data_IF_002809993387
#
_entry.id   IF_002809993387
#
_cell.length_a   1.000
_cell.length_b   1.000
_cell.length_c   1.000
_cell.angle_alpha   90.00
_cell.angle_beta   90.00
_cell.angle_gamma   90.00
#
_symmetry.space_group_name_H-M   'P 1'
#
loop_
_entity.id
_entity.type
_entity.pdbx_description
1 polymer ?
#
# COMPACT_ATOMS: atom_id res chain seq x y z
N UNK A 1 -10.37 -1.97 3.76
CA UNK A 1 -10.88 -2.92 4.65
C UNK A 1 -10.18 -3.49 5.11
N UNK A 2 -9.04 -4.40 4.55
CA UNK A 2 -8.23 -5.35 5.32
C UNK A 2 -7.36 -4.68 6.27
N UNK A 3 -7.00 -3.33 6.23
CA UNK A 3 -6.52 -2.30 7.49
C UNK A 3 -6.82 -2.10 8.47
N UNK A 4 -8.38 -2.15 8.18
CA UNK A 4 -9.66 -1.45 9.23
C UNK A 4 -9.97 -2.30 9.90
N UNK A 5 -9.47 -4.07 10.25
CA UNK A 5 -10.09 -4.90 10.93
C UNK A 5 -9.26 -4.27 12.13
N UNK A 6 -10.09 -4.45 13.23
CA UNK A 6 -9.46 -4.74 14.41
C UNK A 6 -9.23 -5.62 15.06
N UNK A 7 -10.58 -6.41 14.66
CA UNK A 7 -10.85 -8.12 15.82
C UNK A 7 -11.91 -8.57 14.51
N UNK A 8 -11.23 -10.23 15.29
CA UNK A 8 -12.34 -11.13 14.30
C UNK A 8 -12.40 -12.37 15.67
N UNK A 9 -13.74 -12.36 16.10
CA UNK A 9 -14.35 -12.99 16.63
C UNK A 9 -15.16 -14.66 16.74
N UNK A 10 -14.45 -15.62 16.59
CA UNK A 10 -15.47 -16.57 16.95
C UNK A 10 -16.74 -16.59 17.45
N UNK A 11 -17.46 -15.78 17.11
CA UNK A 11 -19.38 -15.89 17.84
C UNK A 11 -20.17 -14.90 17.03
N UNK A 12 -21.19 -15.85 17.61
CA UNK A 12 -22.74 -14.78 17.35
C UNK A 12 -22.79 -13.74 17.94
N UNK A 13 -22.09 -13.19 18.72
CA UNK A 13 -22.46 -12.12 19.68
C UNK A 13 -21.99 -10.82 18.97
N UNK A 14 -23.50 -10.30 18.26
CA UNK A 14 -23.41 -9.24 17.10
C UNK A 14 -24.66 -8.77 17.04
N UNK A 15 -25.11 -7.19 17.66
CA UNK A 15 -26.24 -6.63 17.11
C UNK A 15 -26.73 -6.94 15.95
N UNK A 16 -26.01 -7.30 14.72
CA UNK A 16 -26.52 -7.63 13.87
C UNK A 16 -27.28 -9.24 14.32
N UNK A 17 -26.35 -10.54 14.44
CA UNK A 17 -27.24 -11.45 14.80
C UNK A 17 -28.35 -12.01 16.19
N UNK A 18 -28.04 -10.55 16.26
CA UNK A 18 -29.26 -10.37 17.67
C UNK A 18 -31.11 -10.29 16.67
N UNK A 19 -30.77 -9.33 15.94
CA UNK A 19 -31.87 -9.08 14.68
C UNK A 19 -32.38 -10.55 13.89
N UNK A 20 -31.88 -11.22 13.90
CA UNK A 20 -31.98 -12.94 13.55
C UNK A 20 -32.73 -13.96 14.78
N UNK A 21 -32.38 -13.51 15.87
CA UNK A 21 -32.79 -14.53 17.29
C UNK A 21 -34.43 -14.88 17.13
N UNK A 22 -35.14 -13.57 16.57
CA UNK A 22 -36.44 -14.03 16.60
C UNK A 22 -37.10 -14.50 15.09
N UNK A 23 -36.34 -14.95 14.33
CA UNK A 23 -36.86 -15.42 13.05
C UNK A 23 -36.84 -16.99 12.94
N UNK A 24 -38.03 -17.78 12.95
CA UNK A 24 -37.49 -19.16 12.92
C UNK A 24 -37.19 -19.75 11.71
N UNK A 25 -37.01 -18.81 10.67
CA UNK A 25 -36.28 -19.16 9.19
C UNK A 25 -34.48 -19.88 9.42
N UNK A 26 -34.36 -18.68 10.85
CA UNK A 26 -33.03 -18.43 10.80
C UNK A 26 -32.40 -19.40 12.02
N UNK A 27 -31.54 -20.52 11.53
CA UNK A 27 -30.62 -21.62 12.82
C UNK A 27 -29.64 -21.09 13.02
N UNK A 28 -28.85 -19.61 13.85
CA UNK A 28 -28.14 -19.63 14.63
C UNK A 28 -26.78 -20.38 15.28
N UNK A 29 -26.27 -21.89 14.90
CA UNK A 29 -25.67 -22.12 15.10
C UNK A 29 -23.90 -21.36 15.67
N UNK A 30 -23.26 -21.48 16.77
CA UNK A 30 -22.46 -20.78 17.51
C UNK A 30 -21.14 -21.06 16.43
N UNK A 31 -20.52 -22.51 16.70
CA UNK A 31 -19.62 -22.98 15.35
C UNK A 31 -19.72 -22.32 14.08
N UNK A 32 -20.96 -21.83 13.95
CA UNK A 32 -21.00 -21.92 12.31
C UNK A 32 -20.48 -19.85 11.90
N UNK A 33 -20.34 -19.50 13.04
CA UNK A 33 -20.86 -17.62 13.04
C UNK A 33 -19.26 -17.25 13.44
N UNK A 34 -18.78 -16.11 12.95
CA UNK A 34 -17.76 -14.95 13.23
C UNK A 34 -17.86 -13.69 12.72
N UNK A 35 -17.74 -13.19 13.41
CA UNK A 35 -18.04 -11.02 13.39
C UNK A 35 -16.90 -10.54 13.19
N UNK A 36 -16.33 -9.40 12.09
CA UNK A 36 -15.30 -9.32 12.12
C UNK A 36 -15.92 -7.46 12.39
N UNK A 37 -14.73 -6.92 13.21
CA UNK A 37 -15.13 -5.54 13.75
C UNK A 37 -14.18 -4.93 13.06
N UNK A 38 -14.43 -4.09 12.16
CA UNK A 38 -13.75 -3.35 11.40
C UNK A 38 -14.27 -1.63 11.36
N UNK A 39 -13.10 -0.59 11.18
CA UNK A 39 -12.88 0.62 11.07
C UNK A 39 -11.81 1.47 11.55
N UNK A 40 -12.10 3.00 11.56
CA UNK A 40 -10.93 3.69 11.77
C UNK A 40 -11.45 4.86 13.02
N UNK A 41 -13.01 4.44 13.47
CA UNK A 41 -13.33 5.55 14.68
C UNK A 41 -13.50 4.53 15.82
N UNK A 42 -14.10 5.30 17.14
CA UNK A 42 -14.13 4.25 18.36
C UNK A 42 -15.07 3.33 18.01
N UNK A 43 -15.98 4.05 17.79
CA UNK A 43 -17.53 3.35 17.32
C UNK A 43 -17.33 2.12 15.75
N UNK A 44 -16.64 0.87 16.31
CA UNK A 44 -16.39 -0.24 14.95
C UNK A 44 -17.93 -0.52 14.28
N UNK A 45 -17.59 -0.56 13.08
CA UNK A 45 -18.65 -1.58 12.35
C UNK A 45 -18.65 -2.97 12.51
N UNK A 46 -19.82 -3.64 12.69
CA UNK A 46 -19.59 -5.33 12.71
C UNK A 46 -20.02 -5.97 11.16
N UNK A 47 -19.18 -6.69 10.55
CA UNK A 47 -19.59 -7.52 9.71
C UNK A 47 -19.86 -8.77 10.19
N UNK A 48 -21.21 -9.71 10.08
CA UNK A 48 -21.32 -10.99 11.04
C UNK A 48 -21.84 -11.67 10.06
N UNK A 49 -21.22 -13.58 10.03
CA UNK A 49 -21.05 -14.20 8.73
C UNK A 49 -21.77 -15.29 9.86
N UNK A 50 -22.42 -16.19 8.85
CA UNK A 50 -22.54 -17.28 8.51
C UNK A 50 -22.06 -18.75 7.91
N UNK A 51 -21.07 -19.40 8.08
CA UNK A 51 -20.58 -20.64 7.83
C UNK A 51 -21.38 -21.58 7.27
N UNK A 52 -21.38 -22.31 6.49
CA UNK A 52 -21.85 -23.65 6.23
C UNK A 52 -21.47 -25.03 7.26
N UNK A 53 -20.47 -24.53 7.80
CA UNK A 53 -19.81 -25.31 8.85
C UNK A 53 -18.51 -24.67 9.68
N UNK A 54 -17.89 -25.60 10.76
CA UNK A 54 -17.10 -25.11 11.38
C UNK A 54 -15.71 -24.80 11.27
N UNK A 55 -15.51 -26.00 10.06
CA UNK A 55 -14.56 -26.06 9.39
C UNK A 55 -14.02 -24.50 8.21
N UNK A 56 -15.46 -24.20 7.99
CA UNK A 56 -15.27 -23.22 7.47
C UNK A 56 -14.99 -21.88 7.85
N UNK A 57 -15.34 -21.67 9.01
CA UNK A 57 -15.37 -20.61 10.05
C UNK A 57 -13.72 -20.62 10.46
N UNK A 58 -13.44 -21.85 10.76
CA UNK A 58 -11.84 -21.89 10.90
C UNK A 58 -11.12 -21.27 10.10
N UNK A 59 -10.82 -21.60 8.58
CA UNK A 59 -10.78 -21.31 7.62
C UNK A 59 -10.13 -19.87 7.34
N UNK A 60 -11.66 -19.66 7.57
CA UNK A 60 -11.98 -17.94 7.20
C UNK A 60 -11.18 -17.04 8.70
N UNK A 61 -11.54 -17.21 9.90
CA UNK A 61 -10.72 -17.18 10.99
C UNK A 61 -9.25 -16.82 10.69
N UNK A 62 -8.68 -18.13 10.92
CA UNK A 62 -6.74 -17.98 10.34
C UNK A 62 -6.27 -17.20 9.04
N UNK A 63 -7.38 -17.82 8.11
CA UNK A 63 -6.91 -16.62 6.79
C UNK A 63 -6.77 -14.90 6.67
N UNK A 64 -7.73 -14.38 7.38
CA UNK A 64 -7.97 -13.21 7.69
C UNK A 64 -6.91 -12.82 8.90
N UNK A 65 -6.75 -13.61 9.55
CA UNK A 65 -5.73 -13.21 10.91
C UNK A 65 -4.06 -12.92 10.38
N UNK A 66 -4.20 -14.34 9.29
CA UNK A 66 -2.97 -14.20 8.33
C UNK A 66 -2.97 -12.87 7.50
N UNK A 67 -3.78 -12.97 6.75
CA UNK A 67 -3.91 -11.27 5.58
C UNK A 67 -3.45 -9.93 6.88
N UNK A 68 -4.42 -10.12 7.69
CA UNK A 68 -4.04 -8.64 8.50
C UNK A 68 -2.53 -8.84 8.94
N UNK A 69 -2.03 -9.94 9.75
CA UNK A 69 -0.65 -9.45 10.18
C UNK A 69 0.01 -8.82 8.65
N UNK A 70 0.31 -10.04 7.72
CA UNK A 70 0.40 -9.87 6.47
C UNK A 70 0.30 -8.34 5.86
N UNK A 71 -0.36 -7.54 5.73
CA UNK A 71 -0.93 -6.36 5.76
C UNK A 71 -0.14 -5.51 6.54
N UNK A 72 -0.05 -5.68 7.77
CA UNK A 72 0.58 -5.29 8.94
C UNK A 72 2.21 -4.60 8.35
N UNK A 73 3.11 -6.04 8.07
CA UNK A 73 3.91 -6.49 7.96
C UNK A 73 4.97 -5.95 6.60
N UNK A 74 3.59 -5.51 5.61
CA UNK A 74 3.68 -5.36 4.27
C UNK A 74 5.08 -4.05 4.27
N UNK A 75 5.85 -4.32 3.34
CA UNK A 75 6.84 -3.05 3.43
C UNK A 75 7.05 -1.47 2.47
N UNK A 76 6.44 -0.96 2.67
CA UNK A 76 6.02 0.98 2.22
C UNK A 76 6.03 0.67 0.76
N UNK A 77 6.78 0.58 0.37
CA UNK A 77 6.19 0.03 -1.70
C UNK A 77 5.07 -0.91 -1.88
N UNK A 78 5.02 -1.94 -1.51
CA UNK A 78 3.96 -2.51 -0.82
C UNK A 78 2.37 -1.96 -0.70
N UNK A 79 2.81 -1.32 0.29
CA UNK A 79 1.83 -0.83 0.57
C UNK A 79 1.16 0.35 -0.07
N UNK A 80 2.24 1.58 -1.04
CA UNK A 80 1.64 2.42 -1.68
C UNK A 80 1.26 2.04 -3.20
N UNK A 81 1.74 0.51 -3.45
CA UNK A 81 1.08 -0.10 -4.72
C UNK A 81 -0.62 -0.49 -4.68
N UNK A 82 -0.48 -1.16 -3.46
CA UNK A 82 -2.14 -1.51 -3.09
C UNK A 82 -2.67 -0.55 -2.96
N UNK A 83 -2.49 0.46 -2.42
CA UNK A 83 -3.10 2.03 -2.04
C UNK A 83 -3.58 2.50 -3.83
N UNK A 84 -2.59 2.47 -4.43
CA UNK A 84 -2.53 2.96 -5.96
C UNK A 84 -3.49 1.92 -6.63
N UNK A 85 -3.25 0.96 -6.97
CA UNK A 85 -4.38 -0.03 -7.53
C UNK A 85 -5.98 -0.03 -6.76
N UNK A 86 -5.45 0.40 -5.23
CA UNK A 86 -7.64 0.98 -4.84
C UNK A 86 -8.00 2.22 -5.25
N UNK A 87 -7.28 2.88 -5.30
CA UNK A 87 -8.01 4.16 -6.13
C UNK A 87 -8.24 4.45 -7.61
N UNK A 88 -7.20 3.29 -8.47
CA UNK A 88 -7.68 3.54 -9.26
C UNK A 88 -8.86 2.35 -9.50
N UNK A 89 -9.32 1.95 -9.27
CA UNK A 89 -10.57 0.91 -9.35
C UNK A 89 -11.70 1.93 -8.31
N UNK A 90 -11.56 2.56 -7.53
CA UNK A 90 -12.73 3.38 -7.27
C UNK A 90 -12.39 4.39 -8.34
N UNK A 91 -11.64 5.22 -9.45
CA UNK A 91 -12.19 5.57 -10.50
C UNK A 91 -12.68 4.60 -11.45
N UNK A 92 -12.39 3.78 -11.86
CA UNK A 92 -12.80 2.79 -12.97
C UNK A 92 -14.09 2.03 -12.83
N UNK A 93 -14.87 2.96 -12.88
CA UNK A 93 -16.68 2.58 -12.59
C UNK A 93 -17.32 1.72 -13.29
N UNK A 94 -16.59 1.73 -15.03
CA UNK A 94 -16.99 0.60 -15.93
C UNK A 94 -16.25 -0.78 -15.39
N UNK A 95 -15.39 -0.79 -14.98
CA UNK A 95 -14.45 -1.62 -15.20
C UNK A 95 -13.51 -2.07 -16.39
N UNK A 96 -13.34 -1.18 -17.25
CA UNK A 96 -12.70 -1.13 -18.40
C UNK A 96 -11.15 -0.85 -18.43
N UNK A 97 -10.54 -1.17 -17.25
CA UNK A 97 -9.05 -1.04 -17.13
C UNK A 97 -8.65 0.45 -17.61
N UNK A 98 -9.79 1.52 -17.56
CA UNK A 98 -9.55 2.86 -17.75
C UNK A 98 -9.81 3.82 -17.29
N UNK A 99 -9.52 4.78 -16.63
CA UNK A 99 -10.25 6.25 -16.37
C UNK A 99 -9.42 7.91 -17.32
N UNK A 100 -10.66 8.48 -17.16
CA UNK A 100 -10.06 9.75 -17.51
C UNK A 100 -9.30 10.83 -16.89
N UNK A 101 -8.77 11.53 -17.67
CA UNK A 101 -8.07 12.67 -16.83
C UNK A 101 -8.56 13.47 -16.00
N UNK A 102 -10.01 13.67 -16.12
CA UNK A 102 -11.03 14.43 -15.09
C UNK A 102 -10.95 13.73 -13.50
N UNK A 103 -11.02 12.23 -13.97
CA UNK A 103 -11.04 11.46 -12.55
C UNK A 103 -9.75 11.30 -12.24
N UNK A 104 -8.66 11.09 -12.38
CA UNK A 104 -7.71 11.18 -11.72
C UNK A 104 -6.89 12.61 -11.03
N UNK A 105 -7.56 14.15 -11.86
CA UNK A 105 -7.58 15.25 -11.01
C UNK A 105 -8.30 15.32 -9.91
N UNK A 106 -9.62 14.92 -9.75
CA UNK A 106 -10.53 14.83 -8.71
C UNK A 106 -9.84 14.29 -7.69
N UNK A 107 -9.32 12.86 -7.90
CA UNK A 107 -8.93 12.08 -6.94
C UNK A 107 -7.43 12.49 -6.62
N UNK A 108 -6.59 13.52 -7.37
CA UNK A 108 -5.12 14.27 -6.83
C UNK A 108 -5.75 15.01 -5.70
N UNK A 109 -7.14 15.90 -5.89
CA UNK A 109 -7.56 16.64 -4.97
C UNK A 109 -7.62 16.29 -3.68
N UNK A 110 -8.71 15.21 -3.27
CA UNK A 110 -9.41 13.95 -2.65
C UNK A 110 -7.98 13.92 -1.96
N UNK A 111 -6.78 13.71 -2.06
CA UNK A 111 -5.49 13.27 -1.51
C UNK A 111 -4.70 14.82 -1.41
N UNK A 112 -5.34 15.78 -1.10
CA UNK A 112 -4.92 17.15 -1.18
C UNK A 112 -3.74 17.24 -2.15
N UNK A 113 -3.38 16.77 -2.74
CA UNK A 113 -2.71 16.95 -4.23
C UNK A 113 -3.50 18.50 -5.29
N UNK A 114 -2.43 19.61 -5.26
CA UNK A 114 -3.40 20.47 -5.77
C UNK A 114 -2.94 20.44 -7.62
N UNK A 115 -3.45 20.06 -8.41
CA UNK A 115 -3.03 20.09 -9.80
C UNK A 115 -2.91 21.41 -10.69
N UNK A 116 -2.38 22.25 -11.01
CA UNK A 116 -2.61 23.49 -11.32
C UNK A 116 -3.77 23.80 -12.37
N UNK A 117 -3.39 22.77 -13.41
CA UNK A 117 -4.43 22.55 -14.61
C UNK A 117 -4.63 21.12 -14.94
N UNK A 118 -5.90 21.42 -15.93
CA UNK A 118 -6.19 19.89 -16.70
C UNK A 118 -4.54 19.64 -17.49
N UNK A 119 -4.36 20.66 -18.20
CA UNK A 119 -3.07 20.41 -18.88
C UNK A 119 -1.77 20.19 -19.10
N UNK A 120 -1.19 20.58 -16.99
CA UNK A 120 -0.08 19.83 -16.75
C UNK A 120 -0.14 18.38 -16.71
N UNK A 121 -1.38 17.82 -16.03
CA UNK A 121 -1.53 16.57 -16.38
C UNK A 121 -1.14 15.72 -17.60
N UNK A 122 -2.00 16.62 -18.65
CA UNK A 122 -1.73 15.95 -20.24
C UNK A 122 -0.42 16.15 -20.85
N UNK A 123 -0.12 16.65 -20.07
CA UNK A 123 1.59 17.33 -20.85
C UNK A 123 2.31 16.19 -20.39
N UNK A 124 2.48 16.15 -18.84
CA UNK A 124 3.28 14.91 -18.41
C UNK A 124 3.00 13.59 -18.62
N UNK A 125 1.36 13.42 -18.70
CA UNK A 125 1.28 12.27 -19.63
C UNK A 125 1.99 11.81 -21.25
N UNK A 126 2.02 13.02 -21.89
CA UNK A 126 2.70 13.09 -23.47
C UNK A 126 3.95 12.72 -23.53
N UNK A 127 4.48 13.49 -22.06
CA UNK A 127 6.21 13.34 -22.13
C UNK A 127 6.50 11.28 -22.10
N UNK A 128 5.12 11.15 -21.19
CA UNK A 128 5.16 9.43 -21.32
C UNK A 128 4.72 8.66 -22.23
N UNK A 129 5.48 8.94 -23.76
CA UNK A 129 5.41 9.15 -24.76
C UNK A 129 3.40 8.54 -25.36
N UNK A 130 2.90 8.84 -24.47
CA UNK A 130 1.11 7.90 -24.58
C UNK A 130 0.33 9.32 -24.69
N UNK A 131 -0.80 9.25 -26.02
CA UNK A 131 -1.83 10.01 -26.93
C UNK A 131 -2.71 9.18 -26.55
N UNK A 132 -3.33 8.52 -25.68
CA UNK A 132 -4.61 8.04 -25.14
C UNK A 132 -5.20 9.53 -24.43
N UNK A 133 -6.30 9.50 -24.57
CA UNK A 133 -7.62 10.17 -24.15
C UNK A 133 -7.67 9.70 -22.81
N UNK A 134 -7.70 8.39 -22.65
CA UNK A 134 -7.76 7.16 -21.32
C UNK A 134 -6.54 6.65 -20.57
N UNK A 135 -6.42 6.33 -19.54
CA UNK A 135 -5.27 6.00 -18.67
C UNK A 135 -5.66 5.07 -18.23
N UNK A 136 -4.69 4.03 -18.32
CA UNK A 136 -4.50 2.80 -17.89
C UNK A 136 -3.88 2.63 -16.24
N UNK A 137 -3.83 1.58 -15.66
CA UNK A 137 -3.66 1.62 -14.18
C UNK A 137 -1.19 2.08 -14.13
N UNK A 138 -1.51 1.19 -15.80
CA UNK A 138 0.40 1.49 -15.88
C UNK A 138 0.77 2.98 -15.68
N UNK A 139 0.28 3.48 -17.03
CA UNK A 139 -0.16 4.94 -16.68
C UNK A 139 -0.36 5.95 -15.59
N UNK A 140 -1.10 5.36 -14.48
CA UNK A 140 -1.49 6.28 -13.95
C UNK A 140 -0.26 6.00 -12.47
N UNK A 141 0.29 4.77 -12.25
CA UNK A 141 0.81 4.20 -11.36
C UNK A 141 2.83 4.87 -11.79
N UNK A 142 2.89 5.47 -13.10
CA UNK A 142 3.88 6.30 -12.97
C UNK A 142 3.75 7.59 -13.05
N UNK A 143 2.88 8.05 -13.25
CA UNK A 143 2.84 9.46 -13.36
C UNK A 143 2.76 9.99 -11.80
N UNK A 144 1.64 8.55 -10.72
CA UNK A 144 1.67 9.02 -9.71
C UNK A 144 3.02 9.22 -9.06
N UNK A 145 3.61 7.98 -9.19
CA UNK A 145 5.27 8.10 -8.42
C UNK A 145 6.23 9.34 -9.04
N UNK A 146 6.03 9.48 -10.34
CA UNK A 146 6.43 10.97 -11.01
C UNK A 146 6.17 12.56 -9.84
N UNK A 147 4.82 12.40 -9.89
CA UNK A 147 4.39 13.65 -9.26
C UNK A 147 4.70 12.93 -7.46
N UNK A 148 4.77 12.21 -6.81
CA UNK A 148 5.64 12.33 -5.93
C UNK A 148 6.74 12.61 -5.57
N UNK A 149 7.64 12.18 -6.37
CA UNK A 149 8.88 12.33 -6.79
C UNK A 149 9.14 13.50 -6.51
N UNK A 150 8.50 14.34 -7.63
CA UNK A 150 8.74 15.64 -7.93
C UNK A 150 8.23 16.83 -6.81
N UNK A 151 7.54 16.85 -6.18
CA UNK A 151 6.70 17.35 -4.71
C UNK A 151 7.72 16.80 -3.47
N UNK A 152 9.04 16.14 -3.66
CA UNK A 152 10.12 15.62 -2.74
C UNK A 152 11.25 15.97 -2.87
N UNK A 153 11.47 15.68 -3.87
CA UNK A 153 13.10 16.20 -4.57
C UNK A 153 13.79 17.26 -4.71
N UNK A 154 13.12 18.26 -3.42
CA UNK A 154 14.35 19.50 -3.73
C UNK A 154 13.94 19.06 -1.52
N UNK A 155 13.85 18.50 -0.84
CA UNK A 155 14.21 17.92 0.53
C UNK A 155 15.78 17.54 0.55
N UNK A 156 16.29 18.29 1.25
CA UNK A 156 17.72 17.93 1.06
C UNK A 156 17.85 16.52 2.04
N UNK A 157 18.57 15.78 1.59
CA UNK A 157 18.71 14.02 2.34
C UNK A 157 20.39 14.54 2.88
N UNK A 158 20.11 14.62 3.99
CA UNK A 158 21.61 14.82 4.72
C UNK A 158 22.68 14.24 4.00
N UNK A 159 22.66 12.86 3.41
CA UNK A 159 23.75 12.03 2.73
C UNK A 159 24.23 12.23 1.19
N UNK A 160 23.02 12.72 0.64
CA UNK A 160 23.09 12.94 -0.69
C UNK A 160 24.11 13.99 -1.25
N UNK A 161 23.86 14.54 -0.42
CA UNK A 161 25.29 15.58 -0.74
C UNK A 161 26.59 15.24 -0.69
N UNK A 162 26.67 14.21 -0.04
CA UNK A 162 28.19 13.40 -0.42
C UNK A 162 28.26 12.70 -1.33
N UNK A 163 27.29 11.95 -2.53
CA UNK A 163 27.46 11.25 -3.78
C UNK A 163 27.91 12.19 -4.58
N UNK A 164 29.26 11.98 -5.43
CA UNK A 164 29.95 13.22 -6.58
C UNK A 164 28.83 12.48 -7.41
N UNK A 165 29.46 14.11 -8.03
CA UNK A 165 28.45 14.44 -8.98
C UNK A 165 28.15 13.65 -10.34
N UNK A 166 28.17 12.21 -10.24
CA UNK A 166 28.77 11.21 -11.36
C UNK A 166 27.79 10.41 -10.90
N UNK A 167 27.74 9.99 -9.76
CA UNK A 167 26.42 8.69 -9.49
C UNK A 167 25.54 8.93 -8.65
N UNK A 168 24.73 10.26 -8.87
CA UNK A 168 23.19 10.33 -8.62
C UNK A 168 21.89 9.77 -8.67
N UNK A 169 22.17 8.24 -9.37
CA UNK A 169 21.07 8.06 -9.35
C UNK A 169 20.68 6.41 -8.94
N UNK A 170 21.74 5.88 -8.10
CA UNK A 170 21.88 4.99 -7.21
C UNK A 170 22.43 5.12 -5.67
N UNK A 171 21.70 4.44 -4.62
CA UNK A 171 22.50 4.79 -3.41
C UNK A 171 22.95 2.63 -2.71
N UNK A 172 24.33 2.87 -3.13
CA UNK A 172 24.65 1.72 -2.76
C UNK A 172 24.25 0.64 -1.66
N UNK A 173 24.65 -0.26 -1.09
CA UNK A 173 23.97 -1.19 0.35
C UNK A 173 25.60 -0.48 1.35
N UNK A 174 26.57 0.24 0.99
CA UNK A 174 27.24 0.51 1.73
C UNK A 174 27.32 1.91 2.35
N UNK A 175 26.61 2.66 1.20
CA UNK A 175 26.08 3.96 1.41
C UNK A 175 24.97 4.32 1.99
N UNK A 176 23.95 3.16 2.12
CA UNK A 176 23.14 3.34 2.89
C UNK A 176 22.91 2.55 4.16
N UNK A 177 23.71 1.75 4.48
CA UNK A 177 24.53 1.44 5.49
C UNK A 177 24.91 2.41 6.39
N UNK A 178 25.46 3.34 5.86
CA UNK A 178 26.62 4.60 6.03
C UNK A 178 25.42 5.38 6.44
N UNK A 179 24.24 6.27 6.06
CA UNK A 179 23.26 6.48 6.29
C UNK A 179 22.30 6.25 7.55
N UNK A 180 22.26 4.27 7.78
CA UNK A 180 21.63 4.25 9.32
C UNK A 180 22.52 4.38 9.74
N UNK A 181 23.72 4.33 10.05
CA UNK A 181 24.60 4.72 11.32
C UNK A 181 24.60 5.97 11.56
N UNK A 182 25.25 6.74 10.52
CA UNK A 182 25.58 8.13 11.14
C UNK A 182 24.57 9.16 11.25
N UNK A 183 23.14 9.07 10.45
CA UNK A 183 22.04 9.94 10.64
C UNK A 183 20.70 9.07 11.20
N UNK A 184 20.15 7.85 11.18
CA UNK A 184 19.37 7.13 11.86
C UNK A 184 19.80 6.83 13.18
N UNK A 185 20.96 6.70 13.43
CA UNK A 185 21.66 5.72 14.32
C UNK A 185 21.15 4.54 15.02
N UNK A 186 20.97 3.38 13.65
CA UNK A 186 20.70 2.80 13.45
C UNK A 186 21.59 1.46 13.90
N UNK A 187 22.04 1.01 15.32
CA UNK A 187 23.05 -0.18 15.69
C UNK A 187 22.90 -1.36 15.14
N UNK A 188 22.01 -1.89 14.46
CA UNK A 188 21.73 -2.97 13.97
C UNK A 188 22.56 -3.16 12.58
N UNK A 189 22.28 -1.96 11.71
CA UNK A 189 23.06 -1.92 11.01
C UNK A 189 24.81 -2.10 10.67
N UNK A 190 25.65 -1.91 11.93
CA UNK A 190 26.88 -2.57 12.15
C UNK A 190 26.83 -3.76 11.45
N UNK A 191 25.60 -4.66 11.18
CA UNK A 191 25.69 -6.05 9.98
C UNK A 191 25.39 -5.77 9.03
N UNK A 192 26.59 -5.92 8.17
CA UNK A 192 26.01 -5.48 6.39
C UNK A 192 25.66 -6.34 5.84
N UNK A 193 25.69 -7.90 6.51
CA UNK A 193 24.16 -8.92 6.20
C UNK A 193 22.93 -8.63 6.04
N UNK A 194 22.54 -8.40 7.55
CA UNK A 194 21.44 -7.40 8.16
C UNK A 194 20.45 -6.34 6.74
N UNK A 195 21.44 -5.60 6.75
CA UNK A 195 21.77 -4.14 6.11
C UNK A 195 20.89 -4.46 4.22
N UNK A 196 21.41 -5.36 3.84
CA UNK A 196 21.64 -6.47 2.70
C UNK A 196 19.79 -7.54 2.90
N UNK A 197 19.96 -7.70 4.09
CA UNK A 197 18.39 -8.62 3.93
C UNK A 197 17.51 -7.77 4.12
N UNK A 198 17.52 -6.40 4.44
CA UNK A 198 16.61 -4.97 4.65
C UNK A 198 15.98 -4.59 3.62
N UNK A 199 17.20 -4.47 2.83
CA UNK A 199 16.78 -3.89 1.42
C UNK A 199 15.89 -4.83 0.44
N UNK A 200 16.35 -6.00 0.43
CA UNK A 200 15.61 -6.59 -0.55
C UNK A 200 14.22 -7.13 -0.19
N UNK A 201 14.24 -7.44 1.60
CA UNK A 201 13.12 -7.25 1.83
C UNK A 201 11.76 -6.24 1.51
N UNK A 202 12.67 -4.67 1.60
CA UNK A 202 11.76 -3.75 1.47
C UNK A 202 11.49 -3.66 -0.04
N UNK A 203 12.40 -3.82 -0.78
CA UNK A 203 12.09 -3.92 -2.56
C UNK A 203 11.87 -4.84 -2.76
N UNK A 204 11.40 -6.15 -2.13
CA UNK A 204 10.44 -6.96 -2.90
C UNK A 204 10.51 -7.51 -4.62
N UNK A 205 11.68 -7.53 -4.98
CA UNK A 205 11.79 -7.31 -6.56
C UNK A 205 12.70 -8.40 -6.47
N UNK A 206 11.91 -9.51 -6.92
CA UNK A 206 12.34 -11.00 -7.37
C UNK A 206 13.67 -11.23 -8.25
N UNK A 207 13.55 -10.23 -9.25
CA UNK A 207 14.77 -10.04 -10.27
C UNK A 207 15.70 -9.52 -9.56
N UNK A 208 15.56 -8.62 -8.62
CA UNK A 208 16.88 -8.19 -8.43
C UNK A 208 17.57 -9.02 -7.45
N UNK A 209 17.11 -9.91 -7.25
CA UNK A 209 18.14 -10.82 -5.70
C UNK A 209 19.07 -11.73 -6.24
N UNK A 210 19.86 -11.48 -7.65
CA UNK A 210 21.09 -11.71 -7.96
C UNK A 210 22.17 -10.71 -7.84
N UNK A 211 21.82 -9.74 -7.38
CA UNK A 211 22.98 -8.42 -7.86
C UNK A 211 22.81 -8.02 -6.06
N UNK A 212 23.87 -7.07 -6.12
CA UNK A 212 23.78 -6.43 -4.49
C UNK A 212 22.75 -5.43 -4.69
N UNK A 213 22.33 -5.62 -3.38
CA UNK A 213 20.77 -4.66 -3.46
C UNK A 213 21.52 -2.93 -3.51
N UNK A 214 20.93 -1.80 -4.08
CA UNK A 214 20.58 -0.49 -4.27
C UNK A 214 19.57 0.12 -4.23
N UNK A 215 18.94 1.22 -3.46
CA UNK A 215 17.97 2.10 -3.75
C UNK A 215 18.20 2.82 -5.25
N UNK A 216 16.75 2.95 -6.01
CA UNK A 216 17.35 4.35 -6.58
C UNK A 216 16.62 5.58 -5.90
N UNK A 217 17.44 6.95 -6.01
CA UNK A 217 16.84 8.22 -5.97
C UNK A 217 15.28 7.87 -5.45
N UNK A 218 14.26 7.46 -6.26
CA UNK A 218 12.81 7.60 -6.64
C UNK A 218 12.57 6.65 -5.46
N UNK A 219 12.89 5.95 -5.22
CA UNK A 219 12.69 4.32 -4.22
C UNK A 219 12.97 5.28 -2.41
N UNK A 220 14.12 5.76 -2.48
CA UNK A 220 13.95 6.57 -1.30
C UNK A 220 13.21 8.07 -0.96
N UNK A 221 12.72 8.57 -1.95
CA UNK A 221 11.89 9.50 -1.97
C UNK A 221 10.27 9.30 -1.51
N UNK A 222 9.90 8.15 -2.49
CA UNK A 222 8.81 7.57 -2.79
C UNK A 222 8.21 6.82 -1.36
N UNK A 223 9.34 5.83 -0.87
CA UNK A 223 9.10 5.08 0.07
C UNK A 223 9.98 5.44 0.99
N UNK A 224 9.22 6.26 2.01
CA UNK A 224 10.27 6.36 3.73
C UNK A 224 10.69 5.16 3.99
N UNK A 225 11.60 4.81 4.26
CA UNK A 225 12.55 3.91 5.03
C UNK A 225 12.08 3.90 6.38
#
# INVERSE_FOLDING_TARGET
MRREIKEIRASKNSRDFDWYQEDPTVTLEQAHCFVILYGTEFRLKTLSLQATSEEEVNMWIKGLNWLLQDTLQAPTPLQIERWLRKQFYTLDRNREDKISVKDLKNMLSQVNYRVPNMRFLRDRLTELEQRSREINYAQFAVLCRSLMYDAQKTIPIPFTETFGERERTKISLEDFQKFLLDYQKDMWATDLHKVREFIFHFLHDPLREIEEPYFTLEEVWCHPV
#
